data_IF_886747951148
#
_entry.id   IF_886747951148
#
_cell.length_a   1.000
_cell.length_b   1.000
_cell.length_c   1.000
_cell.angle_alpha   90.00
_cell.angle_beta   90.00
_cell.angle_gamma   90.00
#
_symmetry.space_group_name_H-M   'P 1'
#
loop_
_entity.id
_entity.type
_entity.pdbx_description
1 polymer ?
#
# COMPACT_ATOMS: atom_id res chain seq x y z
N UNK A 1 -11.84 -0.99 -22.26
CA UNK A 1 -10.92 -0.76 -22.17
C UNK A 1 -10.02 0.22 -23.56
N UNK A 2 -9.68 0.81 -23.56
CA UNK A 2 -9.26 1.38 -24.57
C UNK A 2 -7.69 1.95 -24.48
N UNK A 3 -6.54 1.17 -25.58
CA UNK A 3 -5.22 1.53 -25.38
C UNK A 3 -4.76 2.76 -26.54
N UNK A 4 -3.67 2.91 -25.92
CA UNK A 4 -3.08 4.21 -26.92
C UNK A 4 -1.95 3.58 -27.30
N UNK A 5 -2.05 2.57 -28.77
CA UNK A 5 -0.59 2.91 -29.77
C UNK A 5 0.11 3.81 -30.13
N UNK A 6 1.26 4.09 -29.68
CA UNK A 6 2.47 5.35 -30.36
C UNK A 6 3.16 4.21 -31.68
N UNK A 7 2.78 4.72 -33.12
CA UNK A 7 3.36 4.35 -33.76
C UNK A 7 4.63 4.97 -33.80
N UNK A 8 6.02 4.62 -33.62
CA UNK A 8 7.29 5.00 -33.79
C UNK A 8 8.07 5.01 -32.41
N UNK A 9 9.68 5.18 -31.89
CA UNK A 9 10.12 4.90 -31.45
C UNK A 9 9.58 6.30 -30.34
N UNK A 10 9.39 5.94 -28.74
CA UNK A 10 9.33 6.39 -27.57
C UNK A 10 9.44 8.06 -27.61
N UNK A 11 10.39 8.33 -28.45
CA UNK A 11 10.82 9.99 -28.53
C UNK A 11 9.66 10.39 -28.44
N UNK A 12 8.63 11.61 -27.84
CA UNK A 12 7.61 12.80 -28.17
C UNK A 12 8.19 13.47 -29.30
N UNK A 13 8.66 13.47 -30.26
CA UNK A 13 8.08 14.40 -31.29
C UNK A 13 7.52 14.94 -31.77
N UNK A 14 7.14 16.20 -31.05
CA UNK A 14 5.68 16.93 -30.75
C UNK A 14 5.33 17.52 -32.13
N UNK A 15 5.49 17.12 -33.51
CA UNK A 15 5.12 17.69 -35.02
C UNK A 15 4.25 16.51 -35.56
N UNK A 16 4.17 15.30 -35.13
CA UNK A 16 3.54 13.85 -36.15
C UNK A 16 3.33 12.61 -35.30
N UNK A 17 2.98 12.67 -34.48
CA UNK A 17 2.52 11.55 -33.32
C UNK A 17 0.85 11.47 -33.74
N UNK A 18 0.29 10.58 -34.69
CA UNK A 18 -0.83 10.33 -34.28
C UNK A 18 -1.01 9.01 -33.10
N UNK A 19 -1.48 9.34 -32.43
CA UNK A 19 -1.72 8.32 -31.03
C UNK A 19 -3.27 7.73 -31.73
N UNK A 20 -3.14 6.22 -31.92
CA UNK A 20 -3.99 5.69 -32.57
C UNK A 20 -4.90 4.91 -31.11
N UNK A 21 -6.33 4.92 -31.41
CA UNK A 21 -7.26 4.37 -29.93
C UNK A 21 -7.61 3.64 -30.78
N UNK A 22 -7.42 2.53 -30.13
CA UNK A 22 -7.97 0.31 -30.21
C UNK A 22 -8.68 0.49 -29.52
N UNK A 23 -10.05 -0.16 -29.36
CA UNK A 23 -10.63 -0.62 -28.94
C UNK A 23 -10.21 -1.97 -28.22
N UNK A 24 -9.51 -2.33 -26.80
CA UNK A 24 -9.10 -3.48 -27.02
C UNK A 24 -10.23 -4.97 -26.00
N UNK A 25 -10.67 -4.12 -25.30
CA UNK A 25 -11.73 -5.34 -24.43
C UNK A 25 -12.95 -4.45 -23.89
N UNK A 26 -14.02 -5.01 -23.73
CA UNK A 26 -15.25 -4.67 -22.85
C UNK A 26 -15.55 -5.59 -22.01
N UNK A 27 -16.15 -4.96 -21.16
CA UNK A 27 -16.41 -5.48 -19.51
C UNK A 27 -18.21 -5.24 -19.42
N UNK A 28 -19.03 -5.26 -20.40
CA UNK A 28 -20.25 -4.66 -20.49
C UNK A 28 -20.55 -3.96 -19.99
N UNK A 29 -21.37 -3.08 -18.69
CA UNK A 29 -21.35 -1.93 -18.41
C UNK A 29 -20.88 -1.89 -17.05
N UNK A 30 -19.98 -2.83 -16.53
CA UNK A 30 -19.31 -2.49 -15.31
C UNK A 30 -17.96 -1.85 -15.49
N UNK A 31 -17.71 -0.85 -14.16
CA UNK A 31 -16.72 0.28 -14.12
C UNK A 31 -15.41 -0.27 -14.09
N UNK A 32 -14.37 -0.27 -15.41
CA UNK A 32 -13.23 -0.31 -14.99
C UNK A 32 -12.83 0.87 -14.21
N UNK A 33 -11.88 0.28 -12.81
CA UNK A 33 -11.49 0.93 -12.04
C UNK A 33 -9.95 1.12 -11.70
N UNK A 34 -9.30 0.38 -12.14
CA UNK A 34 -7.87 0.33 -12.01
C UNK A 34 -7.35 -0.55 -13.50
N UNK A 35 -6.76 -0.16 -13.65
CA UNK A 35 -5.48 -0.50 -15.00
C UNK A 35 -4.16 -0.72 -14.23
N UNK A 36 -3.67 -2.01 -15.00
CA UNK A 36 -1.97 -1.49 -14.31
C UNK A 36 -1.46 -2.73 -15.46
N UNK A 37 -0.28 -2.14 -15.57
CA UNK A 37 0.84 -3.09 -17.22
C UNK A 37 1.97 -3.54 -16.89
N UNK A 38 1.98 -4.58 -16.06
CA UNK A 38 3.62 -5.15 -15.54
C UNK A 38 4.59 -4.46 -16.20
N UNK A 39 5.55 -3.73 -15.51
CA UNK A 39 6.80 -2.79 -15.83
C UNK A 39 7.87 -3.95 -16.65
N UNK A 40 7.67 -5.17 -16.37
CA UNK A 40 8.62 -6.55 -16.87
C UNK A 40 8.28 -6.77 -18.58
N UNK A 41 6.95 -6.84 -18.69
CA UNK A 41 5.94 -7.06 -20.09
C UNK A 41 5.05 -6.52 -20.07
N UNK A 42 5.22 -5.51 -21.14
CA UNK A 42 3.89 -4.74 -21.61
C UNK A 42 2.88 -5.12 -22.17
N UNK A 43 2.84 -6.78 -22.47
CA UNK A 43 1.83 -7.62 -23.16
C UNK A 43 1.03 -7.41 -22.08
N UNK A 44 1.25 -7.79 -20.79
CA UNK A 44 0.65 -8.43 -19.67
C UNK A 44 0.14 -6.86 -18.87
N UNK A 45 -1.36 -7.10 -18.65
CA UNK A 45 -2.08 -5.68 -18.56
C UNK A 45 -3.27 -6.28 -17.26
N UNK A 46 -3.83 -5.93 -16.65
CA UNK A 46 -4.72 -6.44 -15.70
C UNK A 46 -5.38 -5.20 -15.33
N UNK A 47 -7.25 -5.96 -15.18
CA UNK A 47 -7.93 -4.75 -15.25
C UNK A 47 -8.38 -5.06 -13.57
N UNK A 48 -8.95 -4.07 -12.68
CA UNK A 48 -9.74 -4.19 -12.03
C UNK A 48 -11.32 -3.54 -11.96
N UNK A 49 -12.59 -4.34 -11.87
CA UNK A 49 -13.94 -3.83 -12.20
C UNK A 49 -14.67 -3.16 -10.33
N UNK A 50 -15.20 -2.49 -10.69
CA UNK A 50 -16.43 -1.95 -9.59
C UNK A 50 -17.55 -2.50 -9.69
N UNK A 51 -18.79 -1.82 -9.05
CA UNK A 51 -20.07 -2.95 -9.49
C UNK A 51 -20.37 -4.28 -8.45
N UNK A 52 -20.75 -3.69 -7.47
CA UNK A 52 -21.46 -4.96 -6.58
C UNK A 52 -22.46 -5.99 -7.61
N UNK A 53 -22.66 -7.51 -7.42
CA UNK A 53 -23.51 -8.24 -7.97
C UNK A 53 -22.71 -9.14 -8.82
N UNK A 54 -21.01 -9.24 -8.81
CA UNK A 54 -20.57 -9.75 -10.06
C UNK A 54 -19.64 -10.78 -9.34
N UNK A 55 -19.27 -11.54 -9.73
CA UNK A 55 -18.30 -13.04 -9.69
C UNK A 55 -17.04 -12.75 -9.91
N UNK A 56 -16.56 -12.03 -10.94
CA UNK A 56 -15.20 -11.87 -11.03
C UNK A 56 -15.04 -10.29 -11.36
N UNK A 57 -13.85 -9.77 -10.41
CA UNK A 57 -13.69 -8.31 -10.23
C UNK A 57 -12.46 -7.74 -11.09
N UNK A 58 -11.65 -9.14 -10.85
CA UNK A 58 -9.95 -8.94 -11.62
C UNK A 58 -9.80 -9.67 -12.92
N UNK A 59 -9.54 -9.16 -13.94
CA UNK A 59 -9.22 -9.81 -15.49
C UNK A 59 -7.96 -9.39 -15.57
N UNK A 60 -7.34 -10.26 -16.88
CA UNK A 60 -5.59 -10.54 -16.78
C UNK A 60 -5.44 -10.92 -18.25
N UNK A 61 -4.66 -10.27 -19.00
CA UNK A 61 -4.64 -10.65 -20.64
C UNK A 61 -2.75 -10.18 -21.06
N UNK A 62 -2.13 -11.52 -20.89
CA UNK A 62 -0.80 -11.48 -21.37
C UNK A 62 -0.58 -11.51 -22.78
N UNK A 63 -1.39 -10.74 -23.58
CA UNK A 63 -1.23 -10.81 -25.11
C UNK A 63 -1.64 -9.62 -25.22
N UNK A 64 -1.95 -8.38 -24.51
CA UNK A 64 -2.84 -6.86 -24.56
C UNK A 64 -2.21 -6.30 -25.70
N UNK A 65 -1.30 -6.69 -26.11
CA UNK A 65 -0.67 -5.86 -27.95
C UNK A 65 -0.81 -6.65 -28.95
N UNK A 66 -1.13 -7.79 -28.64
CA UNK A 66 -1.61 -8.71 -29.62
C UNK A 66 -3.03 -8.08 -30.40
N UNK A 67 -3.19 -8.10 -31.82
CA UNK A 67 -4.20 -7.85 -32.53
C UNK A 67 -5.73 -8.25 -32.33
N UNK A 68 -5.75 -9.40 -31.43
CA UNK A 68 -7.07 -10.27 -31.13
C UNK A 68 -6.15 -10.36 -29.28
N UNK A 69 -6.61 -9.13 -28.28
CA UNK A 69 -5.95 -9.50 -26.73
C UNK A 69 -7.09 -10.33 -26.58
N UNK A 70 -6.84 -10.84 -25.45
CA UNK A 70 -7.68 -11.59 -24.37
C UNK A 70 -7.99 -11.42 -23.59
N UNK A 71 -8.56 -11.44 -22.30
CA UNK A 71 -8.89 -10.91 -20.95
C UNK A 71 -9.54 -12.37 -20.29
N UNK A 72 -8.88 -12.57 -18.91
CA UNK A 72 -9.24 -14.13 -18.47
C UNK A 72 -9.59 -13.88 -16.93
N UNK A 73 -11.01 -14.66 -16.53
CA UNK A 73 -10.71 -13.73 -15.11
C UNK A 73 -10.00 -14.30 -13.99
N UNK A 74 -9.33 -13.72 -13.40
CA UNK A 74 -8.69 -14.03 -12.53
C UNK A 74 -8.80 -13.98 -10.65
N UNK A 75 -10.17 -13.94 -10.20
CA UNK A 75 -10.94 -13.82 -9.59
C UNK A 75 -10.16 -15.15 -8.29
N UNK A 76 -10.11 -16.13 -8.49
CA UNK A 76 -9.88 -17.22 -7.68
C UNK A 76 -10.25 -17.29 -6.02
N UNK A 77 -9.63 -17.19 -4.61
CA UNK A 77 -10.44 -16.99 -3.89
C UNK A 77 -10.51 -15.49 -3.00
N UNK A 78 -10.78 -14.53 -4.11
CA UNK A 78 -10.44 -13.15 -3.66
C UNK A 78 -12.25 -13.26 -2.94
N UNK A 79 -12.76 -12.22 -2.44
CA UNK A 79 -13.89 -12.20 -1.96
C UNK A 79 -14.63 -11.69 -2.89
N UNK A 80 -16.04 -11.70 -3.09
CA UNK A 80 -16.90 -11.35 -4.50
C UNK A 80 -17.47 -9.80 -4.22
N UNK A 81 -16.43 -9.05 -3.85
CA UNK A 81 -16.52 -7.26 -3.36
C UNK A 81 -16.06 -6.45 -4.48
N UNK A 82 -16.05 -5.24 -4.83
CA UNK A 82 -15.73 -4.33 -5.62
C UNK A 82 -14.00 -4.13 -5.63
N UNK A 83 -13.53 -4.52 -6.93
CA UNK A 83 -11.66 -4.19 -6.60
C UNK A 83 -11.19 -2.84 -7.11
N UNK A 84 -11.05 -2.01 -6.74
CA UNK A 84 -10.75 -0.58 -7.02
C UNK A 84 -9.33 -0.25 -7.82
N UNK A 85 -8.52 -0.36 -7.24
CA UNK A 85 -7.04 -0.86 -7.71
C UNK A 85 -6.18 -2.43 -8.22
N UNK A 86 -5.12 -2.21 -8.78
CA UNK A 86 -4.29 -3.18 -8.80
C UNK A 86 -2.92 -2.50 -9.04
N UNK A 87 -2.22 -3.40 -8.98
CA UNK A 87 -0.54 -2.94 -9.01
C UNK A 87 0.16 -4.58 -9.22
N UNK A 88 0.82 -4.70 -10.62
CA UNK A 88 2.13 -5.15 -10.21
C UNK A 88 2.96 -5.19 -9.49
N UNK A 89 3.51 -5.99 -8.96
CA UNK A 89 4.41 -5.76 -8.18
C UNK A 89 6.15 -5.58 -9.59
N UNK A 90 6.80 -4.77 -9.46
CA UNK A 90 8.16 -4.56 -10.12
C UNK A 90 8.93 -6.19 -10.19
N UNK A 91 9.31 -6.76 -8.88
CA UNK A 91 10.62 -6.84 -8.66
C UNK A 91 9.63 -8.81 -8.88
N UNK A 92 8.33 -8.66 -9.34
CA UNK A 92 7.69 -10.42 -9.33
C UNK A 92 6.78 -10.00 -10.48
N UNK A 93 6.46 -10.48 -11.55
CA UNK A 93 5.50 -10.20 -12.67
C UNK A 93 4.42 -11.03 -12.24
N UNK A 94 4.32 -12.47 -11.42
CA UNK A 94 3.25 -12.97 -11.08
C UNK A 94 2.92 -12.34 -9.59
N UNK A 95 3.39 -11.40 -9.06
CA UNK A 95 2.84 -10.71 -7.92
C UNK A 95 1.54 -9.88 -8.35
N UNK A 96 0.28 -9.89 -7.66
CA UNK A 96 -0.23 -8.92 -7.76
C UNK A 96 -1.05 -8.38 -6.84
N UNK A 97 -0.88 -7.09 -6.12
CA UNK A 97 -1.77 -5.77 -5.30
C UNK A 97 -2.76 -5.99 -5.89
N UNK A 98 -3.91 -6.00 -4.88
CA UNK A 98 -5.39 -5.19 -5.10
C UNK A 98 -6.01 -4.80 -4.35
N UNK A 99 -6.54 -3.71 -4.41
CA UNK A 99 -7.06 -2.95 -3.28
C UNK A 99 -8.96 -2.98 -3.87
N UNK A 100 -9.32 -3.55 -2.63
CA UNK A 100 -10.87 -4.13 -2.36
C UNK A 100 -11.66 -3.47 -1.41
N UNK A 101 -12.95 -3.79 -1.41
CA UNK A 101 -13.61 -2.72 -0.53
C UNK A 101 -13.09 -3.10 0.66
N UNK A 102 -12.57 -4.26 1.30
CA UNK A 102 -12.63 -4.84 2.37
C UNK A 102 -10.67 -5.30 2.47
N UNK A 103 -10.01 -4.03 1.51
CA UNK A 103 -8.83 -3.79 2.18
C UNK A 103 -7.54 -4.58 0.66
N UNK A 104 -6.71 -5.05 1.41
CA UNK A 104 -5.53 -4.93 0.38
C UNK A 104 -5.61 -6.71 0.39
N UNK A 105 -5.48 -7.30 -0.91
CA UNK A 105 -5.50 -8.82 -1.47
C UNK A 105 -3.73 -9.08 -2.10
N UNK A 106 -3.66 -10.20 -1.93
CA UNK A 106 -2.08 -10.13 -2.90
C UNK A 106 -1.96 -11.57 -3.08
N UNK A 107 -1.69 -11.90 -4.29
CA UNK A 107 -1.19 -12.97 -5.00
C UNK A 107 0.10 -13.11 -5.62
N UNK A 108 1.22 -14.24 -5.46
CA UNK A 108 2.16 -14.57 -5.85
C UNK A 108 2.18 -15.55 -7.48
N UNK A 109 1.19 -15.95 -7.35
CA UNK A 109 0.57 -16.90 -8.82
C UNK A 109 -0.57 -16.79 -9.53
N UNK A 110 -0.74 -15.12 -9.81
CA UNK A 110 -1.30 -14.49 -11.04
C UNK A 110 -2.06 -15.28 -12.11
N UNK A 111 -0.89 -16.16 -12.64
CA UNK A 111 -0.62 -16.81 -14.01
C UNK A 111 -1.25 -18.29 -14.08
N UNK A 112 -1.71 -18.80 -12.81
CA UNK A 112 -2.58 -20.00 -12.42
C UNK A 112 -3.73 -19.93 -13.05
N UNK A 113 -4.49 -21.10 -13.51
CA UNK A 113 -5.79 -20.74 -13.49
C UNK A 113 -6.77 -19.97 -12.79
N UNK A 114 -6.40 -20.57 -10.99
CA UNK A 114 -7.33 -20.26 -10.40
C UNK A 114 -6.17 -19.43 -9.24
N UNK A 115 -5.48 -18.39 -9.44
CA UNK A 115 -5.26 -17.85 -8.25
C UNK A 115 -5.28 -17.77 -7.04
N UNK A 116 -4.67 -17.87 -5.78
CA UNK A 116 -5.00 -17.74 -4.54
C UNK A 116 -4.58 -16.64 -3.72
N UNK A 117 -5.07 -16.04 -3.44
CA UNK A 117 -4.97 -14.70 -2.49
C UNK A 117 -4.62 -14.76 -1.07
N UNK A 118 -3.74 -13.70 -0.70
CA UNK A 118 -4.21 -13.85 0.96
C UNK A 118 -4.25 -12.49 1.43
N UNK A 119 -5.10 -12.38 2.49
CA UNK A 119 -4.99 -10.57 2.97
C UNK A 119 -3.81 -10.20 3.69
N UNK A 120 -3.72 -8.95 3.07
CA UNK A 120 -2.49 -7.88 3.42
C UNK A 120 -2.19 -6.45 3.91
N UNK A 121 -3.68 -6.98 5.62
CA UNK A 121 -4.38 -5.31 5.82
C UNK A 121 -2.96 -5.69 7.21
N UNK A 122 -1.90 -6.06 7.24
CA UNK A 122 -1.68 -5.86 8.75
C UNK A 122 -1.35 -4.38 8.96
N UNK A 123 -1.86 -4.10 9.96
CA UNK A 123 -1.33 -2.42 10.46
C UNK A 123 -2.52 -1.45 10.07
N UNK A 124 -3.40 -1.86 8.89
CA UNK A 124 -4.41 -1.40 8.14
C UNK A 124 -6.19 -1.63 8.85
N UNK A 125 -6.96 -0.86 9.23
CA UNK A 125 -8.15 -1.82 9.07
C UNK A 125 -8.61 -2.00 7.86
N UNK A 126 -9.41 -2.88 7.59
CA UNK A 126 -10.45 -3.74 6.73
C UNK A 126 -11.27 -2.25 6.11
N UNK A 127 -10.87 -1.36 5.13
CA UNK A 127 -11.46 -0.20 4.91
C UNK A 127 -11.05 -0.15 2.54
N UNK A 128 -12.32 0.42 2.33
CA UNK A 128 -12.06 0.76 0.89
C UNK A 128 -10.37 0.98 0.14
N UNK A 129 -9.85 0.15 -0.18
CA UNK A 129 -8.71 0.67 -1.17
C UNK A 129 -8.78 1.01 -2.20
N UNK A 130 -8.63 2.76 -2.85
CA UNK A 130 -9.11 3.05 -3.77
C UNK A 130 -7.67 3.26 -5.03
N UNK A 131 -6.92 3.50 -4.53
CA UNK A 131 -5.84 3.65 -5.00
C UNK A 131 -4.42 2.72 -4.54
N UNK A 132 -3.63 1.92 -5.32
CA UNK A 132 -2.29 1.27 -5.11
C UNK A 132 -1.53 1.99 -6.31
N UNK A 133 -0.48 2.44 -5.34
CA UNK A 133 0.57 2.69 -6.55
C UNK A 133 2.16 2.78 -6.19
N UNK A 134 2.86 1.71 -7.05
CA UNK A 134 4.16 1.38 -6.45
C UNK A 134 4.83 2.29 -7.43
N UNK A 135 6.36 2.81 -6.57
CA UNK A 135 7.31 3.83 -7.04
C UNK A 135 8.19 2.35 -7.48
N UNK A 136 7.88 2.57 -9.09
CA UNK A 136 8.99 1.95 -10.18
C UNK A 136 10.28 2.30 -10.92
N UNK A 137 10.58 3.99 -10.70
CA UNK A 137 11.57 4.35 -11.36
C UNK A 137 12.56 4.48 -9.94
N UNK A 138 13.54 3.77 -11.15
CA UNK A 138 14.78 3.79 -11.43
C UNK A 138 15.48 5.45 -11.44
N UNK A 139 15.09 6.48 -10.58
CA UNK A 139 15.84 8.06 -10.60
C UNK A 139 16.95 7.65 -10.26
N UNK A 140 17.95 7.96 -10.94
CA UNK A 140 19.67 8.37 -10.25
C UNK A 140 19.33 10.00 -10.40
N UNK A 141 18.70 10.12 -8.87
CA UNK A 141 18.50 10.76 -7.68
C UNK A 141 19.80 11.15 -7.74
N UNK A 142 20.44 12.31 -7.70
CA UNK A 142 21.59 12.45 -7.33
C UNK A 142 21.76 12.42 -5.51
N UNK A 143 22.54 11.48 -5.31
CA UNK A 143 22.88 10.93 -3.82
C UNK A 143 22.87 12.18 -3.11
N UNK A 144 23.65 12.92 -3.57
CA UNK A 144 23.37 14.39 -2.87
C UNK A 144 22.86 15.21 -1.90
N UNK A 145 21.60 15.14 -2.77
CA UNK A 145 20.66 15.50 -1.88
C UNK A 145 20.08 15.30 -0.50
N UNK A 146 19.70 15.46 0.41
CA UNK A 146 19.93 15.15 2.14
C UNK A 146 18.00 15.28 1.87
N UNK A 147 17.61 14.06 1.55
CA UNK A 147 15.89 13.71 1.29
C UNK A 147 15.98 12.15 0.95
N UNK A 148 15.22 11.92 1.91
CA UNK A 148 14.42 10.19 1.56
C UNK A 148 13.94 10.37 0.43
N UNK A 149 14.47 9.69 -0.49
CA UNK A 149 13.82 9.62 -1.75
C UNK A 149 13.04 7.83 -1.79
N UNK A 150 11.66 7.96 -2.08
CA UNK A 150 10.65 6.80 -1.98
C UNK A 150 11.93 5.40 -2.87
N UNK A 151 12.02 4.63 -1.58
CA UNK A 151 12.67 2.98 -2.03
C UNK A 151 12.05 2.65 -3.54
N UNK A 152 12.69 2.01 -4.22
CA UNK A 152 12.41 1.18 -5.22
C UNK A 152 11.77 0.16 -4.43
N UNK A 153 10.27 -0.31 -5.51
CA UNK A 153 9.28 -0.78 -4.99
C UNK A 153 8.43 -0.54 -3.67
N UNK A 154 8.87 0.18 -3.04
CA UNK A 154 7.61 1.33 -1.93
C UNK A 154 6.43 1.09 -2.49
N UNK A 155 5.29 0.78 -1.94
CA UNK A 155 3.84 1.11 -2.35
C UNK A 155 3.10 2.24 -1.51
N UNK A 156 3.03 2.97 -2.06
CA UNK A 156 1.65 4.01 -1.41
C UNK A 156 0.39 3.53 -1.90
N UNK A 157 -0.49 3.65 -0.99
CA UNK A 157 -1.79 2.71 -0.50
C UNK A 157 -3.00 4.12 0.08
N UNK A 158 -3.92 4.54 -1.17
CA UNK A 158 -4.90 5.62 -0.15
C UNK A 158 -6.24 4.98 0.17
N UNK A 159 -6.84 5.13 1.01
CA UNK A 159 -8.24 4.34 1.63
C UNK A 159 -8.62 5.17 1.71
N UNK A 160 -10.21 4.66 1.97
CA UNK A 160 -11.32 5.70 2.28
C UNK A 160 -11.36 5.65 4.06
N UNK A 161 -11.56 7.31 3.99
CA UNK A 161 -11.56 7.57 5.20
C UNK A 161 -10.40 7.44 6.81
N UNK A 162 -9.18 6.90 5.67
CA UNK A 162 -8.51 6.26 7.06
C UNK A 162 -6.99 6.84 6.34
N UNK A 163 -6.98 7.75 5.53
CA UNK A 163 -5.97 8.09 4.71
C UNK A 163 -5.06 7.19 3.95
N UNK A 164 -3.93 7.63 4.13
CA UNK A 164 -2.65 6.93 2.85
C UNK A 164 -1.50 6.04 4.11
N UNK A 165 -1.13 5.31 3.29
CA UNK A 165 -0.19 4.48 4.18
C UNK A 165 0.69 4.17 2.71
N UNK A 166 1.81 3.74 3.44
CA UNK A 166 2.99 3.34 2.55
C UNK A 166 3.65 1.96 3.46
N UNK A 167 4.11 1.26 2.76
CA UNK A 167 5.16 0.22 2.55
C UNK A 167 6.51 -0.10 2.20
N UNK A 168 7.84 -0.28 2.91
CA UNK A 168 9.29 0.42 2.71
C UNK A 168 9.31 -0.68 1.35
N UNK A 169 9.07 -1.67 1.76
CA UNK A 169 8.98 -2.74 0.69
C UNK A 169 8.11 -3.75 0.18
N UNK A 170 7.51 -4.23 -1.07
CA UNK A 170 7.09 -5.38 -1.47
C UNK A 170 7.40 -6.96 -1.33
N UNK A 171 8.78 -6.78 -0.78
CA UNK A 171 9.51 -7.82 -0.49
C UNK A 171 9.49 -8.35 0.87
N UNK A 172 8.20 -9.09 1.13
CA UNK A 172 7.70 -9.83 1.96
C UNK A 172 8.23 -11.43 2.08
N UNK A 173 9.57 -10.90 2.69
CA UNK A 173 10.24 -12.12 3.67
C UNK A 173 9.77 -12.90 4.34
N UNK A 174 8.90 -13.72 3.43
CA UNK A 174 7.99 -14.71 4.60
C UNK A 174 9.06 -15.68 4.93
N UNK A 175 9.75 -15.89 6.03
CA UNK A 175 10.44 -16.72 6.32
C UNK A 175 9.98 -18.23 6.53
N UNK A 176 10.83 -18.50 5.47
CA UNK A 176 11.05 -20.09 5.10
C UNK A 176 11.73 -20.68 6.19
N UNK A 177 11.37 -21.21 7.20
CA UNK A 177 11.45 -21.93 8.15
C UNK A 177 12.42 -21.47 9.39
N UNK A 178 11.68 -21.80 10.85
CA UNK A 178 12.72 -21.48 11.54
C UNK A 178 13.75 -21.04 11.34
N UNK A 179 14.27 -19.60 11.79
CA UNK A 179 15.45 -19.22 13.11
C UNK A 179 15.12 -17.59 13.82
N UNK A 180 14.58 -17.82 15.10
CA UNK A 180 14.04 -16.90 15.72
C UNK A 180 15.91 -15.90 15.59
N UNK A 181 16.35 -15.00 15.21
CA UNK A 181 17.32 -14.17 15.09
C UNK A 181 16.72 -12.87 14.53
N UNK A 182 16.56 -11.67 15.54
CA UNK A 182 16.91 -10.31 15.26
C UNK A 182 15.64 -9.81 14.59
N UNK A 183 14.83 -9.31 15.56
CA UNK A 183 13.88 -7.89 14.78
C UNK A 183 14.73 -6.92 15.13
N UNK A 184 15.31 -6.31 14.30
CA UNK A 184 15.99 -5.02 14.60
C UNK A 184 14.96 -4.47 15.64
N UNK A 185 15.30 -4.19 16.54
CA UNK A 185 14.55 -2.93 17.50
C UNK A 185 14.10 -1.54 16.96
N UNK A 186 14.42 -1.21 15.98
CA UNK A 186 14.15 0.07 15.24
C UNK A 186 12.86 0.22 14.46
N UNK A 187 11.63 -0.96 14.46
CA UNK A 187 10.56 -0.68 13.70
C UNK A 187 9.61 -1.21 14.68
N UNK A 188 9.24 -0.75 15.64
CA UNK A 188 8.22 -1.08 16.48
C UNK A 188 7.70 0.27 15.84
N UNK A 189 6.47 -0.83 14.70
CA UNK A 189 5.16 0.17 14.50
C UNK A 189 4.81 1.02 15.54
N UNK A 190 3.90 2.03 15.84
CA UNK A 190 3.38 2.56 17.14
C UNK A 190 2.24 2.33 17.18
N UNK A 191 2.11 0.62 17.78
CA UNK A 191 0.89 -0.17 17.60
C UNK A 191 0.14 0.61 18.89
N UNK A 192 -0.54 1.71 18.83
CA UNK A 192 -1.13 2.99 19.65
C UNK A 192 -2.48 2.54 20.07
N UNK A 193 -2.82 1.67 21.27
CA UNK A 193 -4.04 1.42 21.63
C UNK A 193 -4.96 1.29 22.90
N UNK A 194 -6.08 1.24 22.86
CA UNK A 194 -7.07 1.05 22.39
C UNK A 194 -7.00 2.37 21.24
N UNK A 195 -7.47 2.58 19.94
CA UNK A 195 -7.59 3.45 19.03
C UNK A 195 -9.26 3.38 18.28
N UNK A 196 -10.18 3.50 18.32
CA UNK A 196 -10.18 4.94 19.20
C UNK A 196 -10.30 4.78 20.67
N UNK A 197 -10.03 5.62 21.56
CA UNK A 197 -9.84 5.84 23.21
C UNK A 197 -10.82 7.44 23.55
N UNK A 198 -11.24 6.78 24.76
CA UNK A 198 -11.71 7.61 25.70
C UNK A 198 -11.11 7.99 26.89
N UNK A 199 -10.01 7.05 27.68
CA UNK A 199 -9.59 7.19 28.62
C UNK A 199 -8.29 7.07 28.76
N UNK A 200 -7.28 6.03 28.28
CA UNK A 200 -6.29 6.15 28.23
C UNK A 200 -5.90 5.11 26.75
N UNK A 201 -4.52 5.65 26.27
CA UNK A 201 -4.05 5.01 25.24
C UNK A 201 -2.46 3.97 25.85
N UNK A 202 -1.85 2.80 25.39
CA UNK A 202 -1.09 1.90 25.74
C UNK A 202 -0.17 2.76 24.53
N UNK A 203 1.13 3.26 24.85
CA UNK A 203 1.77 3.18 23.73
C UNK A 203 3.63 2.64 24.22
N UNK A 204 3.91 1.83 23.02
CA UNK A 204 4.66 0.96 23.19
C UNK A 204 6.02 1.66 23.12
N UNK A 205 7.01 0.98 24.42
CA UNK A 205 8.59 2.28 24.87
C UNK A 205 9.42 0.55 24.55
N UNK A 206 10.86 1.28 24.37
CA UNK A 206 11.75 0.55 24.95
C UNK A 206 12.81 1.35 25.76
N UNK A 207 13.61 0.41 26.43
CA UNK A 207 14.90 1.25 27.24
C UNK A 207 15.34 2.74 26.91
N UNK A 208 15.64 3.70 27.62
CA UNK A 208 16.37 4.85 27.33
C UNK A 208 15.54 5.90 27.69
N UNK A 209 16.15 7.18 27.20
CA UNK A 209 15.29 8.15 26.97
C UNK A 209 14.07 8.71 26.29
N UNK A 210 12.81 8.74 26.70
CA UNK A 210 11.47 9.03 25.90
C UNK A 210 11.04 9.94 26.08
N UNK A 211 10.51 10.69 25.13
CA UNK A 211 9.39 11.86 25.16
C UNK A 211 8.40 11.47 24.10
N UNK A 212 6.94 11.63 24.70
CA UNK A 212 5.55 11.58 23.61
C UNK A 212 5.26 12.97 23.61
N UNK A 213 4.73 13.20 22.48
CA UNK A 213 4.21 14.63 22.33
C UNK A 213 2.63 14.10 21.61
N UNK A 214 1.37 14.24 22.11
CA UNK A 214 0.15 14.27 21.76
C UNK A 214 -0.33 15.63 21.09
N UNK A 215 -0.45 16.23 19.79
CA UNK A 215 -0.62 16.84 19.27
C UNK A 215 -2.42 17.18 18.34
N UNK A 216 -2.83 18.04 18.32
CA UNK A 216 -3.86 18.12 17.85
C UNK A 216 -3.91 18.48 16.21
N UNK A 217 -4.49 18.43 15.55
CA UNK A 217 -4.28 19.01 14.04
C UNK A 217 -3.45 20.00 13.36
N UNK A 218 -3.90 21.02 14.41
CA UNK A 218 -3.27 22.69 14.04
C UNK A 218 -1.56 22.28 14.70
N UNK A 219 -1.12 21.03 15.22
CA UNK A 219 -0.31 20.86 15.53
C UNK A 219 0.44 21.16 16.65
N UNK A 220 -0.36 22.26 17.71
CA UNK A 220 -0.02 22.34 19.18
C UNK A 220 -0.21 21.43 19.74
N UNK A 221 1.06 20.63 20.59
CA UNK A 221 1.10 19.96 21.73
C UNK A 221 -0.02 20.00 23.28
N UNK A 222 -0.91 18.76 23.17
CA UNK A 222 -1.91 18.83 23.91
C UNK A 222 -1.93 18.18 25.14
N UNK A 223 -0.57 16.84 25.46
CA UNK A 223 0.00 16.41 26.20
C UNK A 223 1.33 15.76 25.75
N UNK A 224 1.96 16.39 26.74
CA UNK A 224 3.49 15.66 26.61
C UNK A 224 3.86 14.84 27.91
N UNK A 225 4.46 13.88 27.50
CA UNK A 225 5.37 12.94 28.60
C UNK A 225 6.89 13.08 28.29
N UNK A 226 7.67 13.08 29.50
CA UNK A 226 9.38 13.19 29.62
C UNK A 226 9.47 12.58 30.28
N UNK A 227 10.68 11.36 30.04
CA UNK A 227 11.14 10.10 31.04
C UNK A 227 12.57 10.02 30.25
N UNK A 228 13.12 10.73 31.45
CA UNK A 228 14.73 10.14 31.32
C UNK A 228 15.29 8.85 31.52
N UNK A 229 14.56 8.07 31.60
CA UNK A 229 15.01 6.73 31.94
C UNK A 229 13.54 6.00 31.65
N UNK A 230 13.36 4.92 30.97
CA UNK A 230 12.57 4.00 30.78
C UNK A 230 13.10 2.57 31.38
N UNK A 231 12.79 1.59 32.31
CA UNK A 231 13.31 0.83 32.97
C UNK A 231 13.38 -0.22 31.86
N UNK A 232 14.50 -1.04 31.85
CA UNK A 232 14.50 -2.03 31.10
C UNK A 232 13.33 -3.14 31.61
N UNK A 233 13.25 -3.99 30.80
CA UNK A 233 11.51 -4.37 30.53
C UNK A 233 9.99 -3.98 30.64
N UNK A 234 9.99 -2.70 30.43
CA UNK A 234 8.92 -1.79 30.29
C UNK A 234 8.48 -1.87 29.05
N UNK A 235 7.46 -2.64 28.08
CA UNK A 235 7.09 -3.00 26.96
C UNK A 235 5.86 -1.72 26.70
N UNK A 236 5.58 -0.59 27.08
CA UNK A 236 4.62 -0.03 26.82
C UNK A 236 4.49 0.84 28.15
N UNK A 237 3.77 2.34 28.07
CA UNK A 237 3.47 3.67 28.61
C UNK A 237 1.84 3.52 28.88
N UNK A 238 1.31 3.94 30.02
CA UNK A 238 -0.26 3.96 29.68
C UNK A 238 -0.40 5.84 29.88
N UNK A 239 -0.86 6.46 29.02
CA UNK A 239 -1.21 7.70 28.83
C UNK A 239 -2.43 7.59 28.87
N UNK A 240 -2.95 8.78 30.00
CA UNK A 240 -4.57 9.33 30.63
C UNK A 240 -4.60 10.53 29.69
N UNK A 241 -6.06 10.52 28.37
CA UNK A 241 -6.12 10.98 27.87
C UNK A 241 -7.85 11.68 28.09
N UNK A 242 -8.46 10.80 29.24
CA UNK A 242 -9.78 11.02 29.72
C UNK A 242 -10.28 12.51 29.89
N UNK A 243 -9.24 13.68 29.48
CA UNK A 243 -9.54 15.18 30.13
C UNK A 243 -9.60 15.64 28.50
N UNK A 244 -8.76 14.90 27.75
CA UNK A 244 -8.82 15.35 26.14
C UNK A 244 -10.00 15.74 25.51
N UNK A 245 -10.55 16.57 24.98
CA UNK A 245 -11.73 16.66 23.89
C UNK A 245 -11.48 15.52 22.71
N UNK A 246 -12.54 15.43 22.52
CA UNK A 246 -13.12 14.26 21.34
C UNK A 246 -12.55 14.87 20.32
N UNK A 247 -11.28 13.88 19.11
CA UNK A 247 -11.06 14.43 17.94
C UNK A 247 -9.86 13.69 17.38
N UNK A 248 -9.32 14.05 16.04
CA UNK A 248 -8.03 13.00 15.75
C UNK A 248 -6.45 14.05 16.06
N UNK A 249 -6.01 13.13 16.84
CA UNK A 249 -4.63 13.43 17.64
C UNK A 249 -3.29 12.58 16.52
N UNK A 250 -2.47 13.61 16.84
CA UNK A 250 -1.12 12.84 16.19
C UNK A 250 -0.20 13.12 17.26
N UNK A 251 -0.03 11.38 17.08
CA UNK A 251 1.13 10.88 18.53
C UNK A 251 2.69 10.81 17.86
N UNK A 252 3.42 11.31 18.77
CA UNK A 252 4.96 11.52 17.93
C UNK A 252 5.87 10.85 19.69
N UNK A 253 6.62 9.72 19.39
CA UNK A 253 7.24 9.28 19.97
C UNK A 253 9.24 9.78 19.51
N UNK A 254 9.42 10.13 20.66
CA UNK A 254 11.18 10.37 20.49
C UNK A 254 11.77 9.52 21.55
N UNK A 255 12.58 8.58 20.96
CA UNK A 255 13.22 7.54 22.11
C UNK A 255 14.57 7.53 21.43
N UNK A 256 15.53 7.90 22.77
CA UNK A 256 17.09 8.09 22.43
C UNK A 256 17.64 8.94 21.78
N UNK A 257 16.72 10.01 21.30
CA UNK A 257 17.12 11.43 20.44
C UNK A 257 15.89 10.65 18.99
N UNK A 258 15.72 9.77 18.94
CA UNK A 258 15.32 9.49 17.51
C UNK A 258 13.73 9.10 17.66
N UNK A 259 12.97 10.26 16.36
CA UNK A 259 11.64 10.38 16.24
C UNK A 259 10.70 9.36 15.20
N UNK A 260 9.95 8.66 16.08
CA UNK A 260 9.41 7.54 15.48
C UNK A 260 7.45 7.77 15.66
N UNK A 261 7.33 7.73 14.21
CA UNK A 261 5.27 8.50 14.54
C UNK A 261 4.85 7.50 13.53
#
# INVERSE_FOLDING_TARGET
>A
LQSARSQGDAHIDSANKLITVDLIETFGSRYICGIDVDPNNTSRVVVSLGNYGNTNYIFYSNNALSANPTFSPKQGNLPTVPAYSVSFDKSNSNRLIVGTEWGIFMTDNLTSGLPSYTEENNGMVRVPVFEIEQYRTEYNYDSTAAGSSPTEGELFIATHGQGYYSTSSTQVQRPVGSDESEMNDNQLALGIYPNPSSDEINVPVVSGDLQINLRNLNGSIVRRIDMRRVPNGLEKISVDVSDIPSGNYVITRIQNGETVS
#
